data_IF_869456302353
#
_entry.id   IF_869456302353
#
_cell.length_a   1.000
_cell.length_b   1.000
_cell.length_c   1.000
_cell.angle_alpha   90.00
_cell.angle_beta   90.00
_cell.angle_gamma   90.00
#
_symmetry.space_group_name_H-M   'P 1'
#
loop_
_entity.id
_entity.type
_entity.pdbx_description
1 polymer ?
#
# COMPACT_ATOMS: atom_id res chain seq x y z
N UNK A 1 26.04 29.32 9.96
CA UNK A 1 27.12 30.12 11.24
C UNK A 1 26.48 30.01 12.11
N UNK A 2 27.18 29.89 13.75
CA UNK A 2 26.18 29.63 14.64
C UNK A 2 25.67 31.26 15.22
N UNK A 3 24.64 31.88 15.40
CA UNK A 3 23.85 33.39 15.77
C UNK A 3 23.44 32.96 17.18
N UNK A 4 23.00 34.41 17.99
CA UNK A 4 22.38 34.03 19.36
C UNK A 4 21.05 34.39 18.95
N UNK A 5 20.73 33.71 19.46
CA UNK A 5 19.09 33.43 19.45
C UNK A 5 18.21 32.52 20.93
N UNK A 6 17.36 33.38 21.10
CA UNK A 6 16.56 33.20 22.66
C UNK A 6 17.91 32.94 24.42
N UNK A 7 18.57 34.29 23.95
CA UNK A 7 19.38 34.36 24.83
C UNK A 7 20.83 33.14 24.92
N UNK A 8 20.49 31.99 23.62
CA UNK A 8 21.51 31.20 23.72
C UNK A 8 22.30 31.10 22.00
N UNK A 9 23.10 30.44 21.52
CA UNK A 9 24.00 30.39 20.59
C UNK A 9 23.28 28.98 19.61
N UNK A 10 22.71 29.76 18.19
CA UNK A 10 21.74 28.56 17.29
C UNK A 10 22.78 28.32 16.67
N UNK A 11 22.66 26.74 15.62
CA UNK A 11 23.02 26.90 14.73
C UNK A 11 22.00 26.80 13.30
N UNK A 12 21.94 27.73 12.20
CA UNK A 12 21.32 28.01 11.32
C UNK A 12 21.51 27.67 10.01
N UNK A 13 20.67 27.14 9.44
CA UNK A 13 20.51 26.51 7.72
C UNK A 13 19.86 27.15 7.38
N UNK A 14 20.31 27.74 6.05
CA UNK A 14 20.26 28.66 5.03
C UNK A 14 19.55 28.36 3.96
N UNK A 15 19.33 27.38 3.89
CA UNK A 15 18.63 26.70 2.45
C UNK A 15 16.73 26.19 2.98
N UNK A 16 16.11 26.53 1.94
CA UNK A 16 14.98 25.80 1.65
C UNK A 16 14.68 24.19 1.87
N UNK A 17 13.70 23.66 2.66
CA UNK A 17 13.92 21.99 3.05
C UNK A 17 12.33 21.73 3.33
N UNK A 18 11.58 21.01 2.92
CA UNK A 18 10.21 20.22 2.87
C UNK A 18 9.24 21.70 3.63
N UNK A 19 9.88 22.58 2.80
CA UNK A 19 8.32 23.65 2.79
C UNK A 19 8.90 24.60 3.68
N UNK A 20 9.85 24.16 4.81
CA UNK A 20 10.77 25.54 5.44
C UNK A 20 11.63 26.51 5.26
N UNK A 21 11.38 27.82 5.36
CA UNK A 21 12.07 28.89 4.72
C UNK A 21 13.56 29.12 5.39
N UNK A 22 14.53 29.62 5.04
CA UNK A 22 15.83 29.90 5.73
C UNK A 22 15.26 30.90 7.04
N UNK A 23 16.06 31.16 7.57
CA UNK A 23 16.59 30.50 8.46
C UNK A 23 16.20 29.71 8.93
N UNK A 24 16.19 28.33 9.44
CA UNK A 24 15.83 27.44 10.26
C UNK A 24 16.83 27.12 11.76
N UNK A 25 16.05 26.17 12.38
CA UNK A 25 16.94 25.16 13.39
C UNK A 25 16.60 24.02 13.65
N UNK A 26 17.33 23.12 13.86
CA UNK A 26 16.88 21.53 14.29
C UNK A 26 17.14 21.48 15.85
N UNK A 27 16.24 20.65 16.30
CA UNK A 27 16.21 20.72 17.87
C UNK A 27 17.36 19.43 18.36
N UNK A 28 17.38 18.61 17.16
CA UNK A 28 18.75 17.65 17.36
C UNK A 28 19.70 17.77 17.02
N UNK A 29 19.73 19.02 15.66
CA UNK A 29 21.23 19.59 15.59
C UNK A 29 21.80 20.26 16.84
N UNK A 30 20.86 20.86 17.12
CA UNK A 30 21.30 21.46 18.84
C UNK A 30 22.00 20.28 20.09
N UNK A 31 20.86 19.40 20.25
CA UNK A 31 21.57 18.79 21.11
C UNK A 31 22.55 18.18 20.64
N UNK A 32 23.02 17.64 19.43
CA UNK A 32 24.21 17.21 18.97
C UNK A 32 25.55 18.18 18.91
N UNK A 33 25.21 19.55 18.96
CA UNK A 33 26.01 20.13 18.92
C UNK A 33 26.73 20.83 20.29
N UNK A 34 25.60 21.02 21.20
CA UNK A 34 25.73 21.06 22.84
C UNK A 34 27.00 19.61 23.08
N UNK A 35 26.63 18.45 22.78
CA UNK A 35 27.39 17.38 23.11
C UNK A 35 28.82 17.38 22.20
N UNK A 36 28.99 17.72 20.99
CA UNK A 36 29.90 17.99 20.29
C UNK A 36 31.21 19.06 21.36
N UNK A 37 30.18 20.29 21.33
CA UNK A 37 31.22 21.59 22.21
C UNK A 37 31.62 20.97 23.52
N UNK A 38 31.14 20.04 24.28
CA UNK A 38 31.23 19.84 25.33
C UNK A 38 32.52 19.25 25.59
N UNK A 39 32.10 17.88 24.64
CA UNK A 39 33.26 17.05 24.50
C UNK A 39 34.35 17.77 24.14
N UNK A 40 34.55 18.77 23.39
CA UNK A 40 36.05 19.29 22.92
C UNK A 40 36.36 19.87 23.45
N UNK A 41 35.70 20.45 24.27
CA UNK A 41 35.95 21.68 25.50
C UNK A 41 36.32 21.05 26.60
N UNK A 42 35.97 19.70 27.34
CA UNK A 42 36.55 18.45 27.70
C UNK A 42 37.72 18.36 27.27
N UNK A 43 37.81 18.15 25.93
CA UNK A 43 39.10 17.23 25.69
C UNK A 43 40.21 18.24 25.56
N UNK A 44 40.04 19.21 25.11
CA UNK A 44 41.10 20.17 24.79
C UNK A 44 40.92 21.53 26.21
N UNK A 45 40.41 20.99 27.09
CA UNK A 45 40.65 22.53 28.12
C UNK A 45 40.42 23.42 28.29
N UNK A 46 39.29 23.76 27.12
CA UNK A 46 38.98 24.82 26.42
C UNK A 46 37.65 25.79 27.17
N UNK A 47 37.17 26.72 28.03
CA UNK A 47 36.09 27.04 28.53
C UNK A 47 35.24 27.63 27.15
N UNK A 48 35.96 28.51 26.65
CA UNK A 48 34.87 28.87 25.51
C UNK A 48 34.48 27.80 24.72
N UNK A 49 34.80 26.57 24.80
CA UNK A 49 33.96 25.22 24.02
C UNK A 49 32.77 25.05 24.79
N UNK A 50 33.60 25.06 25.87
CA UNK A 50 32.22 24.50 27.59
C UNK A 50 31.11 25.36 27.26
N UNK A 51 31.22 26.97 27.21
CA UNK A 51 30.75 27.99 27.52
C UNK A 51 29.42 27.99 26.02
N UNK A 52 29.80 27.93 25.10
CA UNK A 52 29.66 27.43 23.33
C UNK A 52 28.75 26.24 23.59
N UNK A 53 29.11 25.41 24.45
CA UNK A 53 27.78 24.19 24.41
C UNK A 53 26.85 24.73 25.23
N UNK A 54 26.85 25.22 26.58
CA UNK A 54 25.87 25.85 27.42
C UNK A 54 24.95 26.53 26.91
N UNK A 55 25.63 27.64 25.96
CA UNK A 55 24.54 28.37 24.85
C UNK A 55 24.06 28.24 23.92
N UNK A 56 24.44 26.72 23.32
CA UNK A 56 23.76 25.84 22.36
C UNK A 56 22.62 25.32 22.87
N UNK A 57 22.70 24.53 24.48
CA UNK A 57 21.91 24.01 25.24
C UNK A 57 20.68 24.77 25.56
N UNK A 58 20.83 26.41 25.80
CA UNK A 58 19.72 27.39 26.41
C UNK A 58 18.62 27.27 25.18
N UNK A 59 18.75 26.92 23.72
CA UNK A 59 18.04 27.02 22.55
C UNK A 59 17.43 25.80 22.35
N UNK A 60 17.58 24.35 22.91
CA UNK A 60 17.11 23.27 23.23
C UNK A 60 15.67 22.94 23.85
N UNK A 61 14.94 23.54 24.83
CA UNK A 61 14.12 23.45 25.49
C UNK A 61 13.31 24.23 24.60
N UNK A 62 13.18 25.36 23.83
CA UNK A 62 12.10 25.63 22.99
C UNK A 62 11.74 25.26 21.65
N UNK A 63 12.52 23.60 21.50
CA UNK A 63 12.56 23.55 19.99
C UNK A 63 12.22 22.25 20.11
N UNK A 64 11.46 21.90 21.81
CA UNK A 64 10.48 20.96 22.44
C UNK A 64 8.63 21.27 22.02
N UNK A 65 7.97 20.29 21.81
CA UNK A 65 6.67 20.07 21.21
C UNK A 65 5.82 19.16 22.77
N UNK A 66 4.41 19.45 22.94
CA UNK A 66 3.86 18.59 23.54
C UNK A 66 3.50 17.12 23.06
N UNK A 67 3.55 16.15 22.91
CA UNK A 67 2.77 14.81 22.75
C UNK A 67 2.53 14.44 24.26
N UNK A 68 1.62 13.29 24.03
CA UNK A 68 0.93 12.54 24.96
C UNK A 68 1.39 12.16 26.23
N UNK A 69 2.72 11.83 26.05
CA UNK A 69 3.70 11.21 26.92
C UNK A 69 4.66 12.07 27.59
N UNK A 70 4.78 13.22 27.18
CA UNK A 70 5.62 14.21 27.83
C UNK A 70 6.40 15.37 26.19
N UNK A 71 7.53 16.20 26.32
CA UNK A 71 8.19 16.92 25.04
C UNK A 71 8.39 15.86 24.62
N UNK A 72 8.60 16.46 23.26
CA UNK A 72 9.05 15.79 22.02
C UNK A 72 10.08 16.64 21.46
N UNK A 73 11.05 16.43 20.84
CA UNK A 73 11.95 17.53 20.29
C UNK A 73 11.61 17.33 18.84
N UNK A 74 11.61 18.81 18.20
CA UNK A 74 10.70 19.16 16.88
C UNK A 74 12.62 19.26 16.24
N UNK A 75 12.42 18.02 15.59
CA UNK A 75 13.53 17.95 14.50
C UNK A 75 13.66 18.97 13.08
N UNK A 76 12.49 19.57 13.15
CA UNK A 76 12.96 21.35 12.09
C UNK A 76 11.75 22.02 13.57
N UNK A 77 12.54 23.56 13.14
CA UNK A 77 12.22 23.97 14.17
C UNK A 77 10.48 24.73 13.60
N UNK A 78 10.46 24.40 11.68
CA UNK A 78 9.32 25.17 11.07
C UNK A 78 7.91 24.15 11.05
N UNK A 79 7.82 22.81 11.34
CA UNK A 79 7.28 22.03 11.37
C UNK A 79 6.99 21.07 13.05
N UNK A 80 6.15 20.23 12.81
CA UNK A 80 5.85 19.41 14.16
C UNK A 80 5.59 17.65 14.20
N UNK A 81 6.20 17.74 13.10
CA UNK A 81 6.78 16.50 12.78
C UNK A 81 7.68 15.25 14.14
N UNK A 82 6.24 14.30 14.50
CA UNK A 82 6.93 13.71 16.00
C UNK A 82 7.58 12.36 15.07
N UNK A 83 8.79 12.60 14.86
CA UNK A 83 10.19 12.14 14.46
C UNK A 83 11.08 11.31 15.65
N UNK A 84 10.88 9.67 15.19
CA UNK A 84 11.57 8.93 16.07
C UNK A 84 13.06 9.15 16.18
N UNK A 85 13.51 9.19 15.56
CA UNK A 85 15.39 9.39 15.48
C UNK A 85 15.92 10.34 15.99
N UNK A 86 15.14 11.58 15.61
CA UNK A 86 15.31 12.82 16.51
C UNK A 86 14.84 12.94 17.58
N UNK A 87 14.28 12.10 18.39
CA UNK A 87 14.02 12.20 19.96
C UNK A 87 14.91 11.68 20.61
N UNK A 88 15.05 10.13 19.71
CA UNK A 88 16.41 9.69 20.24
C UNK A 88 17.50 9.86 20.43
N UNK A 89 18.41 10.24 19.13
CA UNK A 89 19.42 11.03 19.17
C UNK A 89 19.80 12.28 20.27
N UNK A 90 18.29 13.10 20.15
CA UNK A 90 18.42 14.40 21.08
C UNK A 90 18.64 13.35 22.30
N UNK A 91 18.12 12.58 23.06
CA UNK A 91 18.32 12.20 24.15
C UNK A 91 19.59 11.94 24.67
N UNK A 92 20.52 10.82 23.56
CA UNK A 92 21.72 10.48 23.69
C UNK A 92 22.64 11.58 23.35
N UNK A 93 22.42 12.58 22.83
CA UNK A 93 23.64 13.34 23.12
C UNK A 93 22.94 14.55 24.32
N UNK A 94 22.09 14.61 24.66
CA UNK A 94 22.00 15.27 25.49
C UNK A 94 22.11 14.84 27.15
N UNK A 95 22.59 13.06 27.26
CA UNK A 95 22.23 12.60 28.34
C UNK A 95 24.63 13.05 28.33
N UNK A 96 25.00 12.70 27.40
CA UNK A 96 26.52 13.03 27.03
C UNK A 96 26.59 15.02 27.69
N UNK A 97 26.17 15.56 27.24
CA UNK A 97 26.20 16.57 27.35
C UNK A 97 25.90 17.02 29.21
N UNK A 98 24.96 16.51 29.62
CA UNK A 98 24.55 16.48 30.93
C UNK A 98 25.72 16.32 32.24
N UNK A 99 26.10 14.91 31.44
CA UNK A 99 26.97 14.11 32.34
C UNK A 99 28.38 14.78 32.30
N UNK A 100 28.93 15.66 31.61
CA UNK A 100 30.07 16.26 30.79
C UNK A 100 30.36 17.32 32.33
N UNK A 101 28.77 18.40 31.68
CA UNK A 101 28.75 19.83 32.21
C UNK A 101 27.78 19.76 33.69
N UNK A 102 27.50 18.68 34.62
CA UNK A 102 26.74 18.96 35.49
C UNK A 102 25.55 19.71 35.38
N UNK A 103 25.16 19.99 34.01
CA UNK A 103 23.66 20.76 33.86
C UNK A 103 22.94 19.91 34.23
N UNK A 104 22.19 20.85 35.55
CA UNK A 104 20.63 19.99 36.28
C UNK A 104 19.37 19.97 35.08
N UNK A 105 19.47 21.28 34.07
CA UNK A 105 18.29 21.67 33.72
C UNK A 105 18.49 20.31 32.35
N UNK A 106 19.65 20.37 31.97
CA UNK A 106 19.23 19.16 30.75
C UNK A 106 19.49 17.77 31.25
N UNK A 107 19.85 17.19 32.64
CA UNK A 107 19.26 16.59 33.27
C UNK A 107 18.32 16.21 33.38
N UNK A 108 16.90 17.62 33.84
CA UNK A 108 15.61 17.25 34.21
C UNK A 108 15.34 17.21 32.33
N UNK A 109 15.46 17.77 31.77
CA UNK A 109 14.67 17.86 30.20
C UNK A 109 15.19 16.43 29.67
N UNK A 110 16.75 15.81 29.82
CA UNK A 110 16.34 14.20 29.51
C UNK A 110 15.79 13.36 29.90
N UNK A 111 15.50 13.58 31.22
CA UNK A 111 14.66 12.45 31.97
C UNK A 111 13.15 12.59 31.46
N UNK A 112 12.52 13.94 31.35
CA UNK A 112 11.08 13.87 30.75
C UNK A 112 11.26 13.55 29.45
N UNK A 113 12.37 13.68 28.26
CA UNK A 113 12.22 13.30 27.22
C UNK A 113 12.39 11.57 26.51
N UNK A 114 12.69 10.86 28.05
CA UNK A 114 13.43 9.59 27.76
C UNK A 114 11.95 9.06 28.35
N UNK A 115 11.03 9.93 29.31
CA UNK A 115 9.27 9.42 29.74
C UNK A 115 8.83 9.07 28.33
N UNK A 116 9.07 10.57 27.69
CA UNK A 116 7.99 10.50 26.41
C UNK A 116 8.20 9.93 25.42
N UNK A 117 9.82 9.61 25.51
CA UNK A 117 9.73 8.58 24.21
C UNK A 117 9.35 6.67 24.71
N UNK A 118 9.69 6.54 25.75
CA UNK A 118 9.36 5.36 26.42
C UNK A 118 7.44 5.06 26.13
N UNK A 119 7.31 6.28 26.69
CA UNK A 119 5.43 6.13 26.43
C UNK A 119 4.62 6.27 25.15
N UNK A 120 5.54 6.85 24.47
CA UNK A 120 5.00 6.81 22.84
C UNK A 120 5.62 5.74 22.18
N UNK A 121 6.85 4.69 22.04
CA UNK A 121 7.28 3.93 21.52
C UNK A 121 6.43 3.02 21.01
N UNK A 122 5.41 2.67 21.27
CA UNK A 122 4.38 1.38 20.94
C UNK A 122 3.71 2.33 19.65
N UNK A 123 3.64 3.40 19.87
CA UNK A 123 3.14 3.84 18.08
C UNK A 123 3.46 4.03 17.02
N UNK A 124 5.15 3.90 17.37
CA UNK A 124 5.93 3.56 16.31
C UNK A 124 6.27 2.61 16.01
N UNK A 125 5.70 1.39 16.56
CA UNK A 125 5.81 -0.05 15.76
C UNK A 125 4.68 -0.80 15.33
N UNK A 126 4.73 -0.71 13.96
CA UNK A 126 3.82 -1.36 12.72
C UNK A 126 3.09 -3.16 13.60
N UNK A 127 4.51 -3.93 14.47
CA UNK A 127 4.30 -5.27 14.95
C UNK A 127 5.64 -5.88 13.78
N UNK A 128 6.03 -4.97 13.01
CA UNK A 128 7.34 -5.99 12.40
C UNK A 128 8.02 -5.05 11.69
N UNK A 129 7.93 -3.33 11.92
CA UNK A 129 9.25 -2.70 11.86
C UNK A 129 8.49 -1.18 12.52
N UNK A 130 9.90 -0.27 12.75
CA UNK A 130 9.43 0.82 12.97
C UNK A 130 8.91 1.91 12.03
N UNK A 131 8.11 2.78 12.32
CA UNK A 131 7.51 4.21 11.78
C UNK A 131 9.03 4.83 11.66
N UNK A 132 8.91 6.00 10.86
CA UNK A 132 10.01 7.23 10.83
C UNK A 132 9.16 8.53 11.66
N UNK A 133 8.05 8.44 11.70
CA UNK A 133 7.05 9.60 12.19
C UNK A 133 5.92 9.01 12.95
N UNK A 134 5.57 9.62 13.87
CA UNK A 134 3.99 9.33 14.01
C UNK A 134 3.13 9.42 13.10
N UNK A 135 2.22 8.32 12.49
CA UNK A 135 1.27 8.36 11.27
C UNK A 135 2.02 8.50 10.36
N UNK A 136 3.30 8.37 9.95
CA UNK A 136 3.80 8.25 8.45
C UNK A 136 4.25 7.11 8.18
N UNK A 137 5.00 6.79 7.56
CA UNK A 137 5.58 5.73 6.63
C UNK A 137 6.49 4.67 7.36
N UNK A 138 6.60 3.36 7.07
CA UNK A 138 7.62 2.44 7.92
C UNK A 138 8.72 3.89 7.50
N UNK A 139 10.24 3.24 8.70
CA UNK A 139 11.19 3.99 8.49
C UNK A 139 12.16 3.20 7.21
N UNK A 140 12.58 3.80 6.48
CA UNK A 140 13.49 3.51 5.71
C UNK A 140 14.75 2.10 6.35
N UNK A 141 15.60 1.53 5.49
CA UNK A 141 16.10 0.91 5.98
C UNK A 141 17.42 1.47 7.28
N UNK A 142 17.95 2.08 6.91
CA UNK A 142 18.86 3.17 7.49
C UNK A 142 18.87 3.77 8.53
N UNK A 143 17.41 4.28 8.86
CA UNK A 143 16.83 4.84 9.84
C UNK A 143 16.05 3.66 10.68
N UNK A 144 15.93 2.97 10.38
CA UNK A 144 15.68 1.82 11.19
C UNK A 144 16.21 1.37 12.23
N UNK A 145 17.61 1.03 11.02
CA UNK A 145 18.93 0.41 12.02
C UNK A 145 19.49 1.32 13.09
N UNK A 146 19.32 3.00 12.27
CA UNK A 146 19.80 3.98 13.21
C UNK A 146 18.93 4.12 14.64
N UNK A 147 17.42 3.72 14.49
CA UNK A 147 16.97 4.18 15.72
C UNK A 147 17.42 2.96 16.41
N UNK A 148 17.54 1.41 16.29
CA UNK A 148 17.86 -0.03 17.00
C UNK A 148 19.06 0.56 17.56
N UNK A 149 20.16 1.12 16.89
CA UNK A 149 21.31 1.38 17.60
C UNK A 149 21.39 2.55 18.84
N UNK A 150 20.37 3.43 18.61
CA UNK A 150 19.94 4.57 19.57
C UNK A 150 19.23 4.04 20.76
N UNK A 151 18.13 3.16 20.36
CA UNK A 151 17.63 2.12 21.57
C UNK A 151 18.54 1.46 22.30
N UNK A 152 19.75 1.09 21.40
CA UNK A 152 20.60 -0.26 22.06
C UNK A 152 21.65 0.57 23.06
N UNK A 153 21.90 2.12 22.62
CA UNK A 153 22.87 3.02 23.45
C UNK A 153 22.00 3.10 24.60
N UNK A 154 20.92 3.38 24.67
CA UNK A 154 19.72 3.87 25.59
C UNK A 154 19.42 3.03 26.57
N UNK A 155 18.83 1.76 26.49
CA UNK A 155 18.93 0.63 27.14
C UNK A 155 20.05 0.04 28.29
N UNK A 156 21.41 0.44 27.44
CA UNK A 156 22.25 0.00 28.48
C UNK A 156 22.73 0.99 28.86
N UNK A 157 22.14 2.45 28.84
CA UNK A 157 22.80 3.54 29.86
C UNK A 157 21.89 3.60 31.33
N UNK A 158 20.51 3.21 30.65
CA UNK A 158 19.49 3.29 31.56
C UNK A 158 18.84 2.27 32.25
N UNK A 159 19.12 0.74 31.56
CA UNK A 159 18.57 -0.10 32.11
C UNK A 159 17.23 -0.31 32.34
N UNK A 160 16.47 0.58 31.03
CA UNK A 160 14.89 0.80 31.22
C UNK A 160 14.44 -0.36 30.30
N UNK A 161 13.21 -1.34 31.11
CA UNK A 161 13.34 -2.49 30.58
C UNK A 161 12.44 -2.27 28.83
N UNK A 162 11.63 -1.04 28.52
CA UNK A 162 10.99 -0.86 27.26
C UNK A 162 11.79 -0.66 26.34
N UNK A 163 12.99 0.54 26.52
CA UNK A 163 14.18 0.52 25.73
C UNK A 163 14.68 -0.47 25.04
N UNK A 164 15.20 -1.80 26.36
CA UNK A 164 15.44 -3.09 25.69
C UNK A 164 14.56 -3.85 24.99
N UNK A 165 13.34 -3.96 25.18
CA UNK A 165 12.05 -4.63 24.51
C UNK A 165 11.82 -4.32 23.15
N UNK A 166 12.08 -2.74 22.97
CA UNK A 166 12.06 -2.63 21.48
C UNK A 166 13.30 -2.23 20.99
N UNK A 167 14.29 -2.06 21.58
CA UNK A 167 15.88 -2.14 20.77
C UNK A 167 16.08 -3.94 20.31
N UNK A 168 15.51 -4.68 21.05
CA UNK A 168 15.43 -6.27 20.92
C UNK A 168 14.23 -6.75 19.17
N UNK A 169 13.28 -6.12 19.44
CA UNK A 169 11.74 -6.21 18.87
C UNK A 169 12.29 -5.45 17.68
N UNK A 170 12.73 -4.38 17.01
CA UNK A 170 13.27 -3.77 15.89
C UNK A 170 14.33 -4.26 15.91
N UNK A 171 15.47 -4.70 16.46
CA UNK A 171 16.94 -5.75 16.26
C UNK A 171 16.01 -6.80 15.30
N UNK A 172 14.79 -7.44 15.69
CA UNK A 172 14.80 -8.61 15.38
C UNK A 172 14.43 -8.68 13.95
N UNK A 173 13.01 -7.63 13.89
CA UNK A 173 12.42 -6.90 12.39
C UNK A 173 13.60 -6.99 11.18
N UNK A 174 14.87 -6.73 11.54
CA UNK A 174 15.63 -6.58 10.49
C UNK A 174 16.11 -8.14 9.84
N UNK A 175 16.12 -9.23 10.67
CA UNK A 175 15.98 -10.04 10.17
C UNK A 175 15.12 -11.18 10.39
N UNK A 176 13.34 -11.09 10.23
CA UNK A 176 12.52 -11.83 10.52
C UNK A 176 12.03 -11.74 8.81
N UNK A 177 11.88 -12.37 7.99
CA UNK A 177 10.91 -12.51 7.04
C UNK A 177 9.71 -11.80 6.73
N UNK A 178 9.01 -10.67 5.57
CA UNK A 178 7.75 -10.16 5.52
C UNK A 178 6.64 -11.43 5.79
N UNK A 179 5.83 -11.31 6.24
CA UNK A 179 4.96 -12.46 6.61
C UNK A 179 3.82 -11.53 5.34
N UNK A 180 3.00 -13.01 4.42
CA UNK A 180 2.49 -12.54 3.92
C UNK A 180 0.53 -13.68 4.27
N UNK A 181 -0.13 -12.35 3.98
CA UNK A 181 -1.65 -13.37 4.32
C UNK A 181 -2.40 -13.62 3.01
N UNK A 182 -2.93 -14.85 2.43
CA UNK A 182 -3.71 -14.65 1.27
C UNK A 182 -4.80 -14.08 1.65
N UNK A 183 -5.61 -13.43 0.29
CA UNK A 183 -7.04 -13.19 0.09
C UNK A 183 -7.98 -14.15 -0.55
N UNK A 184 -8.72 -13.76 -0.75
CA UNK A 184 -9.82 -15.45 -1.03
C UNK A 184 -9.66 -15.58 -2.32
N UNK A 185 -9.90 -16.68 -2.67
CA UNK A 185 -9.68 -17.66 -3.91
C UNK A 185 -9.97 -16.72 -5.24
N UNK A 186 -9.46 -16.20 -6.31
CA UNK A 186 -10.20 -15.77 -7.63
C UNK A 186 -11.24 -16.25 -8.17
N UNK A 187 -10.96 -17.23 -7.95
CA UNK A 187 -12.68 -18.57 -8.55
C UNK A 187 -12.04 -18.71 -10.12
N UNK A 188 -12.82 -19.03 -10.64
CA UNK A 188 -12.64 -19.48 -12.34
C UNK A 188 -12.26 -18.02 -13.29
N UNK A 189 -11.59 -17.96 -14.20
CA UNK A 189 -11.55 -17.33 -15.23
C UNK A 189 -11.60 -17.76 -16.49
N UNK A 190 -11.78 -17.07 -17.44
CA UNK A 190 -12.31 -17.76 -18.51
C UNK A 190 -11.09 -16.65 -19.90
N UNK A 191 -10.40 -16.40 -20.12
CA UNK A 191 -9.21 -15.65 -20.44
C UNK A 191 -9.03 -15.05 -22.14
N UNK A 192 -9.86 -16.47 -22.78
CA UNK A 192 -10.50 -16.54 -24.00
C UNK A 192 -11.97 -15.90 -24.39
N UNK A 193 -12.34 -15.23 -25.16
CA UNK A 193 -11.85 -14.01 -26.18
C UNK A 193 -11.68 -12.82 -24.45
N UNK A 194 -11.16 -12.19 -24.85
CA UNK A 194 -10.67 -10.50 -23.80
C UNK A 194 -11.27 -9.95 -24.08
N UNK A 195 -12.40 -10.25 -23.40
CA UNK A 195 -13.69 -9.32 -23.34
C UNK A 195 -14.15 -8.66 -22.40
N UNK A 196 -13.31 -8.57 -21.16
CA UNK A 196 -13.71 -7.76 -20.22
C UNK A 196 -13.93 -8.71 -18.81
N UNK A 197 -14.84 -9.88 -18.88
CA UNK A 197 -15.49 -10.49 -18.15
C UNK A 197 -14.51 -11.86 -17.65
N UNK A 198 -14.09 -11.79 -16.54
CA UNK A 198 -13.11 -12.72 -15.77
C UNK A 198 -11.84 -12.89 -16.81
N UNK A 199 -11.30 -12.72 -17.76
CA UNK A 199 -10.08 -12.48 -18.15
C UNK A 199 -8.85 -12.41 -17.54
N UNK A 200 -8.58 -12.49 -16.20
CA UNK A 200 -7.37 -12.45 -15.45
C UNK A 200 -8.18 -12.62 -13.91
N UNK A 201 -6.68 -12.85 -13.39
CA UNK A 201 -6.91 -13.32 -12.05
C UNK A 201 -6.53 -12.45 -11.17
N UNK A 202 -7.42 -12.13 -9.81
CA UNK A 202 -7.06 -10.98 -8.90
C UNK A 202 -6.49 -11.74 -7.43
N UNK A 203 -5.55 -12.00 -7.18
CA UNK A 203 -4.99 -12.27 -6.21
C UNK A 203 -4.92 -10.85 -5.26
N UNK A 204 -5.54 -11.09 -4.02
CA UNK A 204 -5.47 -9.93 -3.03
C UNK A 204 -4.64 -10.49 -1.79
N UNK A 205 -3.90 -9.98 -1.41
CA UNK A 205 -3.13 -10.49 0.33
C UNK A 205 -2.56 -9.35 0.45
N UNK A 206 -2.15 -9.49 1.54
CA UNK A 206 -1.55 -8.88 2.99
C UNK A 206 0.14 -9.00 3.34
N UNK A 207 0.85 -7.79 3.47
CA UNK A 207 2.29 -7.69 3.58
C UNK A 207 2.43 -7.52 4.42
N UNK A 208 3.18 -7.59 5.81
CA UNK A 208 3.86 -7.17 6.89
C UNK A 208 4.44 -6.26 6.96
N UNK A 209 5.29 -5.55 6.57
CA UNK A 209 6.08 -4.73 6.22
C UNK A 209 6.82 -4.47 4.28
N UNK A 210 7.09 -3.21 4.40
CA UNK A 210 7.27 -2.73 2.71
C UNK A 210 8.41 -3.77 1.82
N UNK A 211 7.95 -4.43 1.39
CA UNK A 211 8.25 -5.65 0.44
C UNK A 211 8.28 -5.23 -1.51
N UNK A 212 9.35 -5.80 -1.60
CA UNK A 212 9.07 -6.15 -3.13
C UNK A 212 8.58 -7.91 -3.07
N UNK A 213 7.14 -7.85 -4.24
CA UNK A 213 6.63 -9.13 -4.10
C UNK A 213 6.64 -9.47 -5.91
N UNK A 214 6.84 -10.53 -5.99
CA UNK A 214 6.55 -11.48 -7.32
C UNK A 214 5.76 -12.84 -7.43
N UNK A 215 4.81 -12.48 -8.27
CA UNK A 215 3.82 -13.73 -8.27
C UNK A 215 5.00 -14.57 -9.13
N UNK A 216 4.94 -16.01 -8.48
CA UNK A 216 5.83 -17.30 -9.72
C UNK A 216 4.56 -18.18 -10.21
N UNK A 217 4.45 -17.77 -11.32
CA UNK A 217 3.51 -18.86 -12.40
C UNK A 217 3.48 -18.10 -13.65
N UNK A 218 3.48 -19.17 -14.74
CA UNK A 218 3.51 -19.14 -15.31
C UNK A 218 3.22 -17.59 -16.16
N UNK A 219 4.14 -16.56 -17.14
CA UNK A 219 3.69 -15.78 -17.83
C UNK A 219 3.39 -14.27 -16.66
N UNK A 220 4.03 -14.70 -15.31
CA UNK A 220 4.03 -13.40 -13.96
C UNK A 220 4.47 -12.27 -14.96
N UNK A 221 3.77 -11.41 -13.99
CA UNK A 221 3.93 -9.65 -14.24
C UNK A 221 5.34 -9.48 -13.64
N UNK A 222 6.64 -8.45 -13.59
CA UNK A 222 7.51 -7.85 -13.15
C UNK A 222 7.44 -7.80 -11.76
N UNK A 223 8.22 -8.22 -10.74
CA UNK A 223 7.93 -7.47 -9.44
C UNK A 223 7.24 -6.13 -8.98
N UNK A 224 6.84 -6.04 -7.81
CA UNK A 224 5.82 -4.95 -7.61
C UNK A 224 6.40 -4.63 -6.59
N UNK A 225 6.83 -3.36 -5.81
CA UNK A 225 7.25 -2.54 -4.34
C UNK A 225 5.84 -2.16 -3.72
N UNK A 226 5.45 -2.97 -2.85
CA UNK A 226 4.47 -2.72 -1.98
C UNK A 226 4.69 -1.74 -0.41
N UNK A 227 4.02 -1.24 -0.07
CA UNK A 227 3.67 -0.62 1.83
C UNK A 227 3.59 -1.62 2.21
N UNK A 228 3.92 -2.03 3.98
CA UNK A 228 3.16 -3.04 4.49
C UNK A 228 1.32 -2.78 3.90
N UNK A 229 0.14 -3.65 4.55
CA UNK A 229 -1.00 -3.73 4.57
C UNK A 229 -1.45 -4.96 3.26
N UNK A 230 -2.58 -4.44 2.31
CA UNK A 230 -3.61 -5.05 1.43
C UNK A 230 -3.25 -4.82 0.34
N UNK A 231 -3.34 -5.31 -1.01
CA UNK A 231 -2.63 -4.97 -2.11
C UNK A 231 -3.50 -5.82 -3.31
N UNK A 232 -2.96 -5.64 -4.24
CA UNK A 232 -3.50 -6.58 -5.16
C UNK A 232 -2.84 -6.92 -6.65
N UNK A 233 -2.47 -8.30 -6.66
CA UNK A 233 -1.90 -8.33 -7.76
C UNK A 233 -3.17 -8.76 -9.40
N UNK A 234 -2.62 -8.88 -10.37
CA UNK A 234 -3.46 -9.39 -11.41
C UNK A 234 -2.47 -10.42 -12.39
N UNK A 235 -2.88 -11.14 -12.88
CA UNK A 235 -2.61 -11.84 -13.72
C UNK A 235 -3.15 -12.41 -14.71
N UNK A 236 -2.72 -12.40 -15.75
CA UNK A 236 -3.42 -12.68 -16.87
C UNK A 236 -2.48 -14.00 -17.56
N UNK A 237 -3.02 -15.16 -17.48
CA UNK A 237 -1.84 -16.37 -17.90
C UNK A 237 -1.37 -16.24 -19.39
N UNK A 238 -1.92 -16.00 -20.26
CA UNK A 238 -1.38 -15.64 -21.65
C UNK A 238 -1.94 -16.94 -22.16
N UNK A 239 -1.55 -17.13 -23.52
CA UNK A 239 -1.51 -18.54 -23.71
C UNK A 239 -1.34 -19.49 -22.89
N UNK A 240 -2.13 -20.38 -22.56
CA UNK A 240 -1.93 -21.39 -21.59
C UNK A 240 -3.01 -23.18 -21.84
N UNK A 241 -3.08 -23.91 -21.09
CA UNK A 241 -4.02 -25.14 -21.28
C UNK A 241 -4.72 -24.26 -20.43
N UNK A 242 -6.38 -24.67 -20.50
CA UNK A 242 -7.28 -25.08 -18.99
C UNK A 242 -6.84 -25.96 -18.18
N UNK A 243 -6.75 -25.63 -17.15
CA UNK A 243 -6.50 -26.27 -15.58
C UNK A 243 -6.67 -25.48 -14.56
N UNK A 244 -5.96 -25.95 -13.62
CA UNK A 244 -6.08 -25.42 -12.09
C UNK A 244 -4.59 -25.08 -11.44
N UNK A 245 -3.99 -23.78 -11.47
CA UNK A 245 -2.80 -23.22 -11.26
C UNK A 245 -2.89 -22.91 -9.57
N UNK A 246 -1.66 -22.80 -8.98
CA UNK A 246 -1.68 -22.68 -7.97
C UNK A 246 -0.03 -21.41 -8.07
N UNK A 247 -0.53 -20.31 -8.12
CA UNK A 247 0.70 -19.26 -7.88
C UNK A 247 1.37 -19.66 -6.59
N UNK A 248 2.80 -19.32 -6.12
CA UNK A 248 3.23 -18.57 -5.13
C UNK A 248 3.82 -17.29 -5.50
N UNK A 249 3.19 -16.59 -4.41
CA UNK A 249 4.28 -14.95 -4.06
C UNK A 249 5.52 -15.25 -2.94
N UNK A 250 6.52 -14.52 -4.14
CA UNK A 250 7.86 -14.67 -3.26
C UNK A 250 7.53 -13.22 -2.95
N UNK A 251 8.18 -12.27 -1.34
CA UNK A 251 8.15 -11.30 -1.05
C UNK A 251 9.12 -11.03 0.09
N UNK A 252 10.07 -10.44 -0.28
CA UNK A 252 11.72 -9.67 -0.13
C UNK A 252 11.74 -8.36 0.53
N UNK A 253 11.98 -8.29 1.73
CA UNK A 253 11.81 -6.87 2.87
C UNK A 253 13.05 -5.94 1.99
N UNK A 254 13.26 -4.80 2.54
CA UNK A 254 14.33 -3.77 2.21
C UNK A 254 15.82 -4.50 2.82
N UNK A 255 15.77 -5.37 3.73
CA UNK A 255 17.13 -6.01 4.07
C UNK A 255 17.57 -7.23 2.93
N UNK A 256 16.34 -7.94 2.37
CA UNK A 256 16.84 -9.42 1.35
C UNK A 256 16.12 -10.30 2.55
N UNK A 257 15.77 -10.51 3.58
CA UNK A 257 15.10 -11.41 4.23
C UNK A 257 13.64 -11.73 3.32
N UNK A 258 13.40 -13.06 2.87
CA UNK A 258 12.43 -13.21 1.88
C UNK A 258 11.65 -14.55 2.38
N UNK A 259 10.21 -14.78 1.99
CA UNK A 259 9.52 -15.76 2.39
C UNK A 259 8.78 -16.15 0.89
N UNK A 260 8.05 -17.41 0.89
CA UNK A 260 7.37 -17.89 -0.40
C UNK A 260 6.26 -18.31 0.37
N UNK A 261 5.19 -18.04 -0.10
CA UNK A 261 3.84 -18.10 0.06
C UNK A 261 2.48 -18.82 -1.21
N UNK A 262 2.47 -19.68 -0.99
CA UNK A 262 1.26 -20.47 -2.12
C UNK A 262 -0.06 -19.60 -1.37
N UNK A 263 -0.39 -18.77 -3.13
CA UNK A 263 -1.73 -18.18 -3.00
C UNK A 263 -3.36 -19.49 -3.21
N UNK A 264 -4.20 -18.94 -3.12
CA UNK A 264 -5.21 -19.47 -3.30
C UNK A 264 -4.75 -20.11 -4.67
N UNK A 265 -5.70 -21.23 -5.38
CA UNK A 265 -5.54 -21.81 -6.98
C UNK A 265 -6.35 -21.04 -7.55
N UNK A 266 -6.33 -20.53 -9.02
CA UNK A 266 -7.23 -20.13 -9.77
C UNK A 266 -7.57 -21.35 -10.65
N UNK A 267 -8.30 -21.53 -11.53
CA UNK A 267 -9.23 -22.27 -12.75
C UNK A 267 -9.46 -21.51 -13.77
N UNK A 268 -8.10 -21.97 -14.48
CA UNK A 268 -8.37 -21.31 -16.47
C UNK A 268 -9.62 -21.89 -16.80
N UNK A 269 -10.62 -21.66 -17.47
CA UNK A 269 -11.30 -22.48 -18.27
C UNK A 269 -11.67 -21.86 -19.78
N UNK A 270 -11.94 -22.59 -20.64
CA UNK A 270 -12.64 -21.92 -21.64
C UNK A 270 -13.81 -22.23 -22.00
N UNK A 271 -14.40 -21.59 -22.20
CA UNK A 271 -15.89 -21.48 -22.32
C UNK A 271 -16.33 -22.05 -23.90
N UNK A 272 -16.71 -23.01 -23.89
CA UNK A 272 -17.43 -24.10 -24.78
C UNK A 272 -18.73 -24.36 -24.71
N UNK A 273 -19.89 -23.56 -24.04
CA UNK A 273 -21.17 -23.79 -23.69
C UNK A 273 -21.54 -22.95 -24.19
N UNK A 274 -22.71 -22.65 -25.03
CA UNK A 274 -23.70 -21.84 -25.82
C UNK A 274 -24.88 -21.46 -24.51
N UNK A 275 -24.73 -19.96 -24.33
CA UNK A 275 -25.92 -19.10 -23.67
C UNK A 275 -26.86 -19.87 -23.69
N UNK A 276 -27.64 -20.18 -21.93
CA UNK A 276 -28.96 -20.25 -21.75
C UNK A 276 -29.68 -19.76 -22.13
N UNK A 277 -30.79 -19.64 -23.15
CA UNK A 277 -31.45 -18.57 -22.72
C UNK A 277 -33.28 -19.21 -23.04
N UNK A 278 -33.96 -18.28 -23.17
CA UNK A 278 -35.78 -18.31 -23.14
C UNK A 278 -35.92 -17.40 -23.68
N UNK A 279 -36.62 -16.72 -24.84
CA UNK A 279 -37.51 -15.92 -25.15
C UNK A 279 -38.41 -16.33 -25.96
N UNK A 280 -39.63 -15.39 -26.01
CA UNK A 280 -41.20 -15.25 -26.35
C UNK A 280 -41.18 -14.15 -27.82
N UNK A 281 -41.73 -14.14 -28.47
CA UNK A 281 -42.11 -12.87 -29.26
C UNK A 281 -43.93 -12.71 -29.82
N UNK A 282 -44.13 -11.64 -28.98
CA UNK A 282 -45.70 -11.00 -28.70
C UNK A 282 -45.90 -9.77 -29.91
N UNK A 283 -46.48 -10.25 -30.87
CA UNK A 283 -46.99 -9.48 -32.25
C UNK A 283 -45.15 -9.23 -32.92
N UNK A 284 -44.66 -8.11 -32.53
CA UNK A 284 -43.16 -7.51 -33.09
C UNK A 284 -42.32 -7.64 -32.37
N UNK A 285 -42.95 -7.29 -30.68
CA UNK A 285 -41.76 -7.55 -30.22
C UNK A 285 -40.86 -8.51 -29.00
N UNK A 286 -40.00 -9.04 -29.37
CA UNK A 286 -39.13 -10.06 -29.21
C UNK A 286 -38.79 -9.67 -27.45
N UNK A 287 -39.14 -10.47 -26.25
CA UNK A 287 -38.61 -10.63 -25.11
C UNK A 287 -37.54 -11.82 -24.81
N UNK A 288 -36.66 -11.61 -24.22
CA UNK A 288 -35.33 -12.62 -24.06
C UNK A 288 -35.47 -12.17 -22.18
N UNK A 289 -34.37 -14.01 -21.77
CA UNK A 289 -33.78 -13.73 -20.33
C UNK A 289 -33.25 -15.08 -20.48
N UNK A 290 -31.49 -14.81 -20.45
CA UNK A 290 -30.38 -15.92 -20.19
C UNK A 290 -29.65 -15.63 -19.23
N UNK A 291 -28.87 -16.27 -19.12
CA UNK A 291 -27.72 -16.31 -18.79
C UNK A 291 -26.60 -17.41 -18.96
N UNK A 292 -25.76 -16.29 -18.53
CA UNK A 292 -23.76 -17.22 -19.15
C UNK A 292 -23.06 -16.96 -18.16
N UNK A 293 -21.93 -17.57 -17.65
CA UNK A 293 -20.73 -17.65 -16.49
C UNK A 293 -19.72 -16.92 -17.00
N UNK A 294 -19.68 -17.16 -18.40
CA UNK A 294 -18.19 -17.06 -18.77
C UNK A 294 -18.19 -15.54 -19.64
N UNK A 295 -19.79 -15.37 -20.25
CA UNK A 295 -19.54 -13.86 -20.65
C UNK A 295 -20.31 -13.00 -20.16
N UNK A 296 -19.88 -11.37 -20.66
CA UNK A 296 -20.75 -10.49 -19.63
C UNK A 296 -22.08 -10.01 -20.42
N UNK A 297 -22.08 -10.39 -21.86
CA UNK A 297 -23.21 -9.81 -22.75
C UNK A 297 -23.69 -11.18 -23.73
N UNK A 298 -25.07 -11.13 -24.74
CA UNK A 298 -25.06 -12.06 -25.52
C UNK A 298 -25.36 -11.06 -27.46
N UNK A 299 -24.75 -11.91 -28.01
CA UNK A 299 -24.89 -11.46 -29.55
C UNK A 299 -26.17 -11.76 -29.87
N UNK A 300 -27.30 -11.28 -29.97
CA UNK A 300 -28.45 -11.01 -30.30
C UNK A 300 -29.06 -11.07 -31.81
N UNK A 301 -29.33 -11.92 -32.50
CA UNK A 301 -30.25 -12.27 -34.12
C UNK A 301 -30.96 -12.63 -34.58
N UNK A 302 -32.13 -12.44 -35.01
CA UNK A 302 -33.35 -12.92 -35.42
C UNK A 302 -33.25 -13.69 -36.60
N UNK A 303 -33.31 -14.91 -36.78
CA UNK A 303 -33.60 -15.10 -38.30
C UNK A 303 -34.88 -15.38 -39.11
N UNK A 304 -35.54 -14.23 -39.79
CA UNK A 304 -36.91 -14.56 -40.38
C UNK A 304 -36.99 -15.16 -41.99
N UNK A 305 -38.05 -15.89 -42.18
CA UNK A 305 -37.62 -17.11 -43.15
C UNK A 305 -39.18 -17.07 -43.98
N UNK A 306 -39.29 -16.78 -44.96
CA UNK A 306 -40.50 -17.27 -45.64
C UNK A 306 -40.01 -18.45 -47.28
N UNK A 307 -41.17 -18.57 -47.71
CA UNK A 307 -40.93 -19.03 -49.19
C UNK A 307 -40.00 -17.88 -50.29
N UNK A 308 -39.05 -18.59 -50.97
CA UNK A 308 -37.79 -17.38 -51.70
C UNK A 308 -37.56 -16.45 -50.68
N UNK A 309 -37.28 -15.80 -49.59
CA UNK A 309 -36.64 -15.70 -48.61
C UNK A 309 -36.05 -15.81 -47.23
N UNK A 310 -34.63 -15.21 -46.75
CA UNK A 310 -34.79 -15.15 -45.81
C UNK A 310 -33.93 -13.95 -45.02
N UNK A 311 -33.89 -13.46 -44.14
CA UNK A 311 -33.30 -12.25 -43.48
C UNK A 311 -32.90 -12.15 -41.99
N UNK A 312 -31.92 -11.55 -41.88
CA UNK A 312 -31.47 -11.40 -40.85
C UNK A 312 -31.18 -10.55 -39.70
N UNK A 313 -32.18 -10.06 -38.71
CA UNK A 313 -32.39 -8.97 -37.44
C UNK A 313 -31.37 -9.04 -36.76
N UNK A 314 -30.05 -8.35 -37.17
CA UNK A 314 -29.13 -8.12 -35.76
C UNK A 314 -29.59 -6.88 -34.78
N UNK A 315 -29.63 -7.35 -33.66
CA UNK A 315 -29.90 -6.82 -32.13
C UNK A 315 -28.46 -6.45 -31.51
N UNK A 316 -27.20 -6.49 -31.50
CA UNK A 316 -26.31 -6.30 -31.38
C UNK A 316 -25.93 -7.28 -30.11
N UNK A 317 -25.15 -6.57 -29.64
CA UNK A 317 -24.12 -7.19 -27.97
C UNK A 317 -26.16 -6.74 -26.84
N UNK A 318 -26.22 -7.60 -25.83
CA UNK A 318 -27.67 -7.18 -25.53
C UNK A 318 -27.64 -7.63 -23.93
N UNK A 319 -27.87 -7.20 -23.22
CA UNK A 319 -27.86 -7.79 -21.88
C UNK A 319 -28.63 -8.95 -21.68
N UNK A 320 -28.06 -9.85 -21.00
CA UNK A 320 -29.20 -11.33 -20.60
C UNK A 320 -30.97 -11.04 -20.34
N UNK A 321 -31.01 -10.05 -20.24
CA UNK A 321 -32.46 -9.45 -20.17
C UNK A 321 -32.87 -8.56 -20.84
N UNK A 322 -33.75 -8.36 -21.58
CA UNK A 322 -34.66 -7.51 -22.50
C UNK A 322 -35.65 -7.58 -23.02
N UNK A 323 -36.28 -6.77 -24.02
CA UNK A 323 -36.53 -6.32 -25.09
C UNK A 323 -36.70 -5.79 -26.08
N UNK A 324 -36.97 -5.98 -27.69
CA UNK A 324 -36.57 -5.10 -28.66
C UNK A 324 -37.98 -5.13 -29.38
N UNK A 325 -38.30 -4.22 -30.64
CA UNK A 325 -39.01 -4.40 -31.39
C UNK A 325 -38.75 -4.83 -32.84
N UNK A 326 -38.98 -5.88 -33.21
CA UNK A 326 -38.42 -6.58 -34.42
C UNK A 326 -38.97 -5.25 -35.53
N UNK A 327 -38.02 -4.90 -36.48
CA UNK A 327 -38.42 -4.04 -37.34
C UNK A 327 -38.30 -5.46 -38.86
N UNK A 328 -39.39 -6.04 -39.27
CA UNK A 328 -39.35 -7.11 -40.37
C UNK A 328 -40.30 -6.44 -41.83
N UNK A 329 -40.24 -6.81 -42.88
CA UNK A 329 -40.98 -6.67 -44.13
C UNK A 329 -42.65 -7.16 -43.96
N UNK A 330 -43.04 -6.52 -44.58
CA UNK A 330 -44.71 -7.23 -44.43
C UNK A 330 -44.85 -8.35 -44.81
N UNK A 331 -46.12 -9.15 -44.56
CA UNK A 331 -46.10 -10.93 -44.37
C UNK A 331 -45.84 -11.36 -43.21
N UNK A 332 -46.31 -12.64 -43.61
CA UNK A 332 -46.03 -13.67 -42.27
C UNK A 332 -44.57 -14.49 -42.55
N UNK A 333 -43.90 -14.09 -41.60
CA UNK A 333 -42.44 -15.31 -41.25
C UNK A 333 -42.23 -15.64 -40.54
N UNK A 334 -41.54 -17.04 -40.07
CA UNK A 334 -41.12 -18.22 -39.15
C UNK A 334 -40.02 -17.28 -38.33
N UNK A 335 -39.93 -17.01 -37.49
CA UNK A 335 -38.98 -16.88 -36.69
C UNK A 335 -38.21 -17.62 -35.69
N UNK A 336 -36.62 -17.49 -36.09
CA UNK A 336 -35.83 -18.29 -34.48
C UNK A 336 -34.84 -17.00 -34.10
N UNK A 337 -34.60 -16.71 -32.90
CA UNK A 337 -33.47 -16.22 -32.18
C UNK A 337 -32.06 -16.68 -32.25
N UNK A 338 -31.26 -15.86 -32.19
CA UNK A 338 -29.90 -17.00 -32.32
C UNK A 338 -29.37 -15.84 -31.26
N UNK A 339 -28.91 -16.60 -29.99
CA UNK A 339 -28.44 -16.15 -29.01
C UNK A 339 -26.60 -16.19 -29.31
N UNK A 340 -26.00 -15.77 -29.20
CA UNK A 340 -24.01 -16.23 -29.10
C UNK A 340 -23.40 -15.61 -27.79
N UNK A 341 -22.46 -16.17 -27.05
CA UNK A 341 -21.65 -15.60 -26.26
C UNK A 341 -20.85 -15.08 -26.69
N UNK A 342 -19.89 -14.32 -25.91
CA UNK A 342 -18.36 -13.88 -26.53
C UNK A 342 -17.65 -14.10 -27.17
N UNK A 343 -17.75 -16.01 -27.07
CA UNK A 343 -16.99 -17.16 -27.31
C UNK A 343 -17.56 -17.76 -28.88
N UNK A 344 -18.45 -17.08 -29.06
CA UNK A 344 -19.51 -17.57 -30.32
C UNK A 344 -20.65 -18.70 -30.18
N UNK A 345 -20.18 -19.50 -28.87
CA UNK A 345 -21.07 -20.52 -28.78
C UNK A 345 -22.49 -19.85 -29.42
N UNK A 346 -23.22 -21.12 -29.85
CA UNK A 346 -25.03 -20.37 -30.08
C UNK A 346 -26.05 -21.42 -30.01
N UNK A 347 -27.08 -20.31 -28.68
CA UNK A 347 -28.22 -21.40 -28.60
C UNK A 347 -28.94 -20.74 -29.71
N UNK A 348 -30.45 -21.83 -30.15
CA UNK A 348 -31.30 -21.13 -31.30
C UNK A 348 -32.93 -21.37 -30.18
N UNK A 349 -33.67 -20.32 -30.29
CA UNK A 349 -34.72 -20.38 -29.81
C UNK A 349 -35.90 -20.52 -30.97
N UNK A 350 -36.87 -21.37 -31.15
CA UNK A 350 -38.29 -20.87 -32.12
C UNK A 350 -38.86 -19.99 -31.09
N UNK A 351 -38.97 -18.97 -32.26
CA UNK A 351 -40.37 -17.73 -31.54
C UNK A 351 -41.80 -18.17 -32.22
N UNK A 352 -41.82 -19.22 -33.74
CA UNK A 352 -42.73 -19.35 -34.09
C UNK A 352 -42.89 -18.13 -35.39
N UNK A 353 -44.12 -17.37 -35.27
CA UNK A 353 -44.72 -16.98 -36.42
C UNK A 353 -44.42 -15.48 -35.62
N UNK A 354 -43.85 -14.51 -36.71
CA UNK A 354 -43.62 -13.14 -37.12
C UNK A 354 -45.12 -12.62 -38.24
N UNK A 355 -45.79 -11.92 -37.61
CA UNK A 355 -46.36 -11.36 -39.05
C UNK A 355 -46.59 -9.71 -38.17
N UNK A 356 -46.19 -9.00 -39.90
CA UNK A 356 -45.90 -7.74 -40.09
C UNK A 356 -47.25 -7.32 -41.00
N UNK A 357 -48.93 -6.18 -40.58
CA UNK A 357 -49.41 -5.99 -41.26
C UNK A 357 -49.37 -4.57 -41.47
N UNK A 358 -48.36 -3.34 -41.12
CA UNK A 358 -48.71 -2.06 -41.40
C UNK A 358 -47.22 -1.34 -41.48
N UNK A 359 -46.89 -0.76 -41.80
CA UNK A 359 -45.45 -0.12 -41.75
C UNK A 359 -45.00 0.01 -40.15
#
# INVERSE_FOLDING_TARGET
RSVVRAGGLAWEYYFRFEGGQPPWISGMAQAVAAQALSGAGTLLADPTLTAASQRVYKTVPSLTRSVQAGPWIRLYAFNNETVLNAQLQTIVSLQDYAGRTGDQAATALVSRLQVAATGMLPRFDTGYWSLYSLGGAEAPLDYHQYVVRLLGILSRRTQDPTLTTYAQRFGDDLRQPPVVNEGPAPGAIYPWPQDGYRDYARYVFWVSKRSTVRLQIDHAGSPVVVSRGWHTILWSPGPIQPGQYTPNLHASDVVGNASDTDLPPVEVRRDTQAPKINASLAARRLYWRGTDDASPWMGLKVVIRRPGAVRTLWLGKQTFRGSALLAAPRGVWSATLFAADSSGNTAKVPLGSLRVTRP
#
